data_IF_921389340352
#
_entry.id   IF_921389340352
#
_cell.length_a   1.000
_cell.length_b   1.000
_cell.length_c   1.000
_cell.angle_alpha   90.00
_cell.angle_beta   90.00
_cell.angle_gamma   90.00
#
_symmetry.space_group_name_H-M   'P 1'
#
loop_
_entity.id
_entity.type
_entity.pdbx_description
1 polymer ?
#
# COMPACT_ATOMS: atom_id res chain seq x y z
N UNK A 1 -1.93 15.76 -7.77
CA UNK A 1 -2.22 15.26 -8.75
C UNK A 1 -2.62 16.29 -9.97
N UNK A 2 -1.80 16.57 -11.25
CA UNK A 2 -2.31 17.45 -12.37
C UNK A 2 -3.16 16.39 -13.41
N UNK A 3 -4.53 16.37 -12.78
CA UNK A 3 -5.12 15.50 -13.42
C UNK A 3 -5.41 16.04 -15.03
N UNK A 4 -5.64 16.90 -15.52
CA UNK A 4 -5.81 17.43 -16.68
C UNK A 4 -4.20 16.68 -17.85
N UNK A 5 -3.45 16.54 -17.29
CA UNK A 5 -1.86 15.67 -17.93
C UNK A 5 -2.13 14.26 -17.85
N UNK A 6 -3.45 14.11 -16.83
CA UNK A 6 -3.57 12.19 -17.24
C UNK A 6 -4.82 11.67 -17.50
N UNK A 7 -4.98 10.57 -18.45
CA UNK A 7 -5.49 9.74 -19.53
C UNK A 7 -6.66 8.69 -18.65
N UNK A 8 -6.20 8.54 -17.31
CA UNK A 8 -7.02 7.32 -16.21
C UNK A 8 -6.08 7.57 -14.92
N UNK A 9 -6.99 7.58 -14.16
CA UNK A 9 -6.92 7.30 -12.50
C UNK A 9 -6.55 5.22 -11.98
N UNK A 10 -5.84 4.66 -11.90
CA UNK A 10 -6.11 3.50 -11.24
C UNK A 10 -5.99 3.99 -9.72
N UNK A 11 -7.10 3.12 -8.65
CA UNK A 11 -7.52 3.86 -7.51
C UNK A 11 -6.88 2.38 -6.57
N UNK A 12 -6.27 1.53 -7.00
CA UNK A 12 -6.36 0.91 -6.42
C UNK A 12 -4.32 -0.47 -6.82
N UNK A 13 -3.36 0.26 -6.25
CA UNK A 13 -2.09 -0.19 -6.89
C UNK A 13 -1.27 -0.71 -5.46
N UNK A 14 -0.72 -1.74 -5.20
CA UNK A 14 0.16 -2.40 -4.37
C UNK A 14 0.98 -1.75 -4.62
N UNK A 15 1.81 -1.40 -3.45
CA UNK A 15 3.63 -1.68 -3.17
C UNK A 15 3.87 -2.74 -2.52
N UNK A 16 4.18 -3.86 -3.03
CA UNK A 16 4.28 -5.00 -2.79
C UNK A 16 6.40 -5.24 -2.33
N UNK A 17 6.86 -4.31 -3.11
CA UNK A 17 8.21 -4.49 -2.72
C UNK A 17 8.72 -3.11 -2.36
N UNK A 18 9.38 -2.79 -0.98
CA UNK A 18 10.04 -2.09 -0.49
C UNK A 18 11.30 -1.66 -0.98
N UNK A 19 12.03 -0.41 -0.99
CA UNK A 19 13.20 0.18 -1.20
C UNK A 19 13.80 -0.03 -0.42
N UNK A 20 13.29 -0.02 0.71
CA UNK A 20 13.88 0.43 1.92
C UNK A 20 13.95 -0.82 3.10
N UNK A 21 13.44 -2.03 2.93
CA UNK A 21 13.57 -2.97 3.77
C UNK A 21 14.07 -4.30 3.52
N UNK A 22 14.39 -5.18 3.87
CA UNK A 22 14.95 -6.38 2.90
C UNK A 22 13.55 -7.34 3.04
N UNK A 23 13.31 -8.44 2.10
CA UNK A 23 11.82 -8.84 2.02
C UNK A 23 11.87 -9.51 2.99
N UNK A 24 10.22 -9.86 3.73
CA UNK A 24 10.14 -10.72 4.77
C UNK A 24 9.99 -12.08 4.26
N UNK A 25 10.61 -13.09 5.36
CA UNK A 25 10.73 -14.25 5.10
C UNK A 25 9.21 -14.78 5.07
N UNK A 26 8.67 -14.61 5.99
CA UNK A 26 7.18 -14.69 6.55
C UNK A 26 6.19 -14.53 5.16
N UNK A 27 6.52 -13.20 4.11
CA UNK A 27 5.77 -13.51 2.93
C UNK A 27 6.06 -14.34 1.84
N UNK A 28 7.27 -14.66 2.08
CA UNK A 28 7.45 -15.67 0.88
C UNK A 28 6.36 -16.67 0.67
N UNK A 29 5.78 -17.37 1.72
CA UNK A 29 5.12 -18.70 0.88
C UNK A 29 3.80 -18.00 0.41
N UNK A 30 3.22 -16.70 0.92
CA UNK A 30 2.25 -15.85 0.34
C UNK A 30 2.65 -15.18 -0.98
N UNK A 31 3.96 -14.78 -1.11
CA UNK A 31 4.16 -14.12 -2.58
C UNK A 31 3.99 -15.48 -3.45
N UNK A 32 5.13 -16.51 -3.61
CA UNK A 32 4.66 -17.99 -4.25
C UNK A 32 3.34 -18.12 -4.19
N UNK A 33 2.74 -18.65 -3.28
CA UNK A 33 1.53 -18.98 -3.82
C UNK A 33 0.79 -18.14 -5.28
N UNK A 34 0.82 -16.67 -4.92
CA UNK A 34 -0.07 -15.44 -5.83
C UNK A 34 0.93 -15.99 -6.84
N UNK A 35 2.39 -15.99 -7.44
CA UNK A 35 3.08 -16.35 -8.37
C UNK A 35 2.21 -17.55 -9.05
N UNK A 36 2.45 -18.44 -8.37
CA UNK A 36 1.93 -19.92 -8.96
C UNK A 36 0.42 -19.31 -9.73
N UNK A 37 -0.62 -18.83 -8.57
CA UNK A 37 -2.16 -18.99 -8.69
C UNK A 37 -1.98 -17.95 -10.37
N UNK A 38 -1.57 -16.90 -9.80
CA UNK A 38 -1.55 -15.55 -11.23
C UNK A 38 -0.58 -15.93 -12.38
N UNK A 39 -0.12 -16.84 -12.16
CA UNK A 39 0.84 -16.87 -13.25
C UNK A 39 2.04 -15.83 -13.52
N UNK A 40 2.15 -14.84 -12.20
CA UNK A 40 2.95 -13.76 -12.10
C UNK A 40 4.54 -14.02 -12.23
N UNK A 41 4.98 -13.19 -12.14
CA UNK A 41 6.47 -13.23 -12.16
C UNK A 41 6.93 -12.10 -10.75
N UNK A 42 8.16 -11.48 -10.80
CA UNK A 42 8.49 -10.46 -9.82
C UNK A 42 7.72 -9.37 -9.91
N UNK A 43 7.27 -9.32 -8.67
CA UNK A 43 6.94 -7.80 -8.72
C UNK A 43 7.59 -6.55 -8.70
N UNK A 44 7.31 -5.37 -9.26
CA UNK A 44 7.86 -4.39 -9.22
C UNK A 44 7.85 -3.54 -7.96
N UNK A 45 8.94 -2.90 -8.07
CA UNK A 45 8.83 -1.70 -7.12
C UNK A 45 7.95 -0.51 -7.25
N UNK A 46 8.22 0.48 -5.71
CA UNK A 46 7.13 1.36 -6.27
C UNK A 46 8.00 2.16 -7.14
N UNK A 47 9.41 2.23 -7.26
CA UNK A 47 9.59 3.15 -8.48
C UNK A 47 9.38 2.65 -10.04
N UNK A 48 9.48 1.02 -10.29
CA UNK A 48 9.39 0.60 -11.41
C UNK A 48 8.06 0.65 -11.87
N UNK A 49 7.01 0.86 -10.69
CA UNK A 49 5.46 1.08 -10.68
C UNK A 49 4.93 2.56 -11.21
N UNK A 50 5.73 3.30 -10.44
CA UNK A 50 5.88 5.07 -11.09
C UNK A 50 6.28 5.22 -12.64
N UNK A 51 7.46 4.57 -12.60
CA UNK A 51 8.14 4.59 -14.37
C UNK A 51 6.62 4.18 -15.34
N UNK A 52 5.94 3.19 -15.21
CA UNK A 52 5.38 2.05 -15.83
C UNK A 52 4.02 2.92 -16.18
N UNK A 53 3.71 3.56 -14.86
CA UNK A 53 2.07 4.07 -15.09
C UNK A 53 2.91 6.10 -15.61
N UNK A 54 3.47 6.47 -15.70
CA UNK A 54 3.90 8.08 -16.07
C UNK A 54 4.11 7.57 -17.57
N UNK A 55 4.49 6.65 -18.18
CA UNK A 55 5.30 6.19 -19.40
C UNK A 55 3.59 6.27 -20.36
N UNK A 56 2.58 5.98 -19.55
CA UNK A 56 1.13 5.49 -20.19
C UNK A 56 0.30 7.13 -19.78
N UNK A 57 0.41 8.06 -18.98
CA UNK A 57 -0.01 9.11 -18.08
C UNK A 57 -0.93 8.87 -17.37
N UNK A 58 -1.01 7.76 -16.65
CA UNK A 58 -2.11 7.56 -15.96
C UNK A 58 -1.35 7.87 -14.24
N UNK A 59 -2.49 8.25 -13.53
CA UNK A 59 -2.42 8.87 -12.14
C UNK A 59 -2.65 7.46 -11.77
N UNK A 60 -1.92 7.22 -10.09
CA UNK A 60 -2.36 5.77 -9.18
C UNK A 60 -2.44 6.32 -7.62
N UNK A 61 -3.43 5.40 -7.13
CA UNK A 61 -3.21 5.51 -5.87
C UNK A 61 -2.81 3.93 -5.67
N UNK A 62 -1.45 4.64 -4.61
CA UNK A 62 -0.83 3.68 -4.00
C UNK A 62 -1.19 3.14 -2.74
N UNK A 63 -0.79 1.89 -2.03
CA UNK A 63 -0.93 1.41 -0.74
C UNK A 63 -0.11 0.38 -0.43
N UNK A 64 0.31 0.12 0.80
CA UNK A 64 0.70 -1.38 1.25
C UNK A 64 -0.44 -1.88 1.92
N UNK A 65 -0.40 -3.10 2.56
CA UNK A 65 -1.30 -4.04 3.42
C UNK A 65 -0.91 -4.48 4.79
N UNK A 66 -1.49 -3.83 5.70
CA UNK A 66 -0.53 -3.97 6.78
C UNK A 66 -1.38 -5.20 7.60
N UNK A 67 -0.42 -6.28 7.35
CA UNK A 67 -1.07 -7.60 8.01
C UNK A 67 -0.06 -8.75 9.27
N UNK A 68 0.35 -7.52 9.68
CA UNK A 68 1.00 -8.17 11.15
C UNK A 68 0.46 -8.87 11.64
N UNK A 69 -0.84 -8.74 11.78
CA UNK A 69 -1.47 -9.29 12.93
C UNK A 69 -1.55 -11.05 12.36
N UNK A 70 -2.50 -10.83 11.22
CA UNK A 70 -3.17 -12.11 10.76
C UNK A 70 -2.10 -13.21 10.07
N UNK A 71 -0.96 -12.21 9.29
CA UNK A 71 -0.10 -13.08 8.15
C UNK A 71 1.13 -13.32 9.30
N UNK A 72 1.55 -12.17 10.15
CA UNK A 72 2.41 -11.96 10.60
C UNK A 72 3.78 -11.41 10.02
N UNK A 73 3.54 -11.30 8.59
CA UNK A 73 4.91 -10.48 7.83
C UNK A 73 5.01 -8.77 7.99
N UNK A 74 6.13 -8.10 8.53
CA UNK A 74 6.36 -6.78 8.21
C UNK A 74 5.84 -6.38 7.12
N UNK A 75 4.79 -5.31 7.14
CA UNK A 75 4.16 -4.30 6.13
C UNK A 75 5.46 -3.25 5.62
N UNK A 76 5.16 -2.73 4.20
CA UNK A 76 6.16 -1.45 3.58
C UNK A 76 5.59 -0.80 4.84
N UNK A 77 6.56 0.28 5.39
CA UNK A 77 6.05 1.38 5.88
C UNK A 77 5.30 1.96 4.89
N UNK A 78 3.90 3.08 5.84
CA UNK A 78 3.44 3.75 5.19
C UNK A 78 4.26 5.42 4.68
N UNK A 79 5.08 5.47 5.61
CA UNK A 79 6.25 6.93 5.29
C UNK A 79 7.01 6.34 4.19
N UNK A 80 7.05 5.32 3.51
CA UNK A 80 7.81 4.61 2.37
C UNK A 80 6.73 5.79 0.87
N UNK A 81 5.28 5.10 1.23
CA UNK A 81 5.01 5.06 -0.04
C UNK A 81 4.20 6.91 0.34
N UNK A 82 4.52 7.44 1.24
CA UNK A 82 3.88 8.53 1.39
C UNK A 82 5.03 9.51 0.92
N UNK A 83 6.28 9.08 0.87
CA UNK A 83 7.16 9.98 0.70
C UNK A 83 7.65 10.26 -0.97
N UNK A 84 6.76 8.49 -1.57
CA UNK A 84 6.90 8.42 -2.67
C UNK A 84 5.38 9.08 -3.47
N UNK A 85 4.77 9.49 -3.45
CA UNK A 85 3.18 10.29 -3.41
C UNK A 85 3.59 11.82 -3.66
N UNK A 86 4.76 12.21 -2.70
CA UNK A 86 5.13 13.42 -2.17
C UNK A 86 5.70 13.80 -3.96
N UNK A 87 6.65 13.08 -4.18
CA UNK A 87 8.19 12.95 -5.04
C UNK A 87 7.47 13.22 -6.52
N UNK A 88 6.19 12.46 -6.65
CA UNK A 88 5.18 12.52 -7.31
C UNK A 88 3.88 12.70 -7.58
N UNK A 89 4.22 13.87 -6.84
CA UNK A 89 2.75 14.46 -6.80
C UNK A 89 1.80 15.20 -7.88
N UNK A 90 2.47 14.75 -8.74
CA UNK A 90 1.89 15.50 -9.95
C UNK A 90 0.95 14.12 -10.58
N UNK A 91 1.56 12.94 -10.13
CA UNK A 91 0.42 11.92 -10.54
C UNK A 91 0.29 10.40 -9.73
N UNK A 92 1.42 10.91 -8.72
CA UNK A 92 0.75 9.86 -7.33
C UNK A 92 -0.07 10.06 -6.19
N UNK A 93 -1.17 9.10 -5.41
CA UNK A 93 -1.52 9.85 -4.09
C UNK A 93 -1.18 8.47 -3.32
N UNK A 94 -1.14 8.75 -2.25
CA UNK A 94 -0.85 7.86 -1.19
C UNK A 94 -2.40 7.57 -0.33
N UNK A 95 -2.29 6.00 -0.19
CA UNK A 95 -3.41 5.60 0.63
C UNK A 95 -2.06 4.99 2.04
N UNK A 96 -2.36 5.14 3.20
CA UNK A 96 -2.16 4.07 4.34
C UNK A 96 -2.96 2.88 4.27
N UNK A 97 -1.78 1.96 5.30
CA UNK A 97 -2.84 0.66 5.86
C UNK A 97 -2.39 0.97 7.30
N UNK A 98 -3.16 0.26 8.76
CA UNK A 98 -3.33 -0.18 9.75
C UNK A 98 -4.35 -1.05 10.11
N UNK A 99 -3.41 -1.97 10.67
CA UNK A 99 -4.05 -2.78 11.74
C UNK A 99 -5.01 -2.80 12.66
N UNK A 100 -6.16 -3.04 12.06
CA UNK A 100 -6.76 -3.09 12.98
C UNK A 100 -6.80 -3.47 14.49
N UNK A 101 -5.94 -4.69 14.68
CA UNK A 101 -5.80 -5.39 15.61
C UNK A 101 -4.89 -4.41 16.88
N UNK A 102 -4.02 -3.50 15.94
CA UNK A 102 -3.20 -2.44 16.94
C UNK A 102 -4.23 -1.54 17.54
N UNK A 103 -5.43 -2.22 17.87
CA UNK A 103 -6.08 -1.34 18.81
C UNK A 103 -5.78 0.63 19.23
N UNK A 104 -4.94 0.77 20.36
CA UNK A 104 -5.37 2.05 20.65
C UNK A 104 -4.15 2.74 20.12
N UNK A 105 -2.92 1.76 19.45
CA UNK A 105 -1.96 2.64 18.67
C UNK A 105 -1.80 2.42 17.57
N UNK A 106 -2.37 1.62 16.59
CA UNK A 106 -3.25 2.03 15.46
C UNK A 106 -4.13 3.04 15.42
N UNK A 107 -4.60 3.49 16.31
CA UNK A 107 -5.97 4.60 16.05
C UNK A 107 -4.73 5.93 16.37
N UNK A 108 -3.99 5.44 16.71
CA UNK A 108 -2.92 6.84 16.96
C UNK A 108 -1.73 7.06 15.71
N UNK A 109 -1.43 5.91 15.52
CA UNK A 109 -0.53 6.10 13.84
C UNK A 109 -1.80 6.55 12.62
N UNK A 110 -2.90 6.23 12.43
CA UNK A 110 -4.10 6.15 11.48
C UNK A 110 -3.92 7.92 11.77
N UNK A 111 -4.34 8.43 12.99
CA UNK A 111 -5.00 10.05 13.45
C UNK A 111 -3.27 10.68 12.98
N UNK A 112 -2.34 10.42 13.09
CA UNK A 112 -1.12 11.29 13.05
C UNK A 112 -0.93 11.03 11.38
N UNK A 113 -1.06 10.05 11.15
CA UNK A 113 -0.81 10.01 9.30
C UNK A 113 -2.00 11.07 8.77
N UNK A 114 -3.47 11.04 9.13
CA UNK A 114 -4.22 12.10 8.65
C UNK A 114 -3.93 13.70 8.63
N UNK A 115 -3.46 14.00 10.18
CA UNK A 115 -3.15 15.20 10.73
C UNK A 115 -1.77 15.40 9.77
N UNK A 116 -0.84 14.59 9.78
CA UNK A 116 0.37 15.17 8.35
C UNK A 116 -0.15 15.42 7.59
N UNK A 117 -1.35 15.27 6.56
CA UNK A 117 -1.83 15.08 5.28
C UNK A 117 -1.01 14.50 4.46
N UNK A 118 0.09 13.14 5.05
CA UNK A 118 0.78 12.68 3.74
C UNK A 118 0.24 11.61 3.28
N UNK A 119 -0.93 11.45 3.75
CA UNK A 119 -2.18 10.34 3.22
C UNK A 119 -3.33 11.05 2.52
N UNK A 120 -4.20 10.47 1.75
CA UNK A 120 -5.93 10.63 1.16
C UNK A 120 -6.49 10.03 1.42
N UNK A 121 -6.75 8.32 2.26
CA UNK A 121 -7.53 7.27 2.62
C UNK A 121 -6.25 6.10 3.28
N UNK A 122 -7.27 4.83 3.28
CA UNK A 122 -6.43 4.11 3.93
C UNK A 122 -7.15 2.97 2.79
N UNK A 123 -6.33 1.88 2.75
CA UNK A 123 -6.68 0.34 2.33
C UNK A 123 -6.79 -0.36 3.86
N UNK A 124 -7.64 -1.25 3.36
CA UNK A 124 -7.99 -2.52 4.66
C UNK A 124 -8.00 -3.46 3.16
N UNK A 125 -7.73 -4.75 3.94
CA UNK A 125 -7.76 -5.92 3.29
C UNK A 125 -8.79 -6.79 4.40
N UNK A 126 -9.72 -6.70 4.92
CA UNK A 126 -10.76 -7.86 5.89
C UNK A 126 -9.77 -9.32 5.75
N UNK A 127 -9.54 -10.08 5.06
CA UNK A 127 -9.16 -10.97 4.74
C UNK A 127 -7.74 -11.82 5.38
N UNK A 128 -6.79 -10.56 4.64
CA UNK A 128 -5.76 -10.46 4.71
C UNK A 128 -5.44 -9.93 6.29
N UNK A 129 -6.02 -9.25 6.95
CA UNK A 129 -5.87 -8.40 8.42
C UNK A 129 -7.00 -9.33 9.50
N UNK A 130 -7.29 -10.76 8.96
CA UNK A 130 -8.39 -10.93 10.01
C UNK A 130 -9.47 -10.73 10.93
N UNK A 131 -10.25 -9.66 10.18
CA UNK A 131 -11.14 -9.07 10.42
C UNK A 131 -12.89 -9.11 10.15
N UNK A 132 -14.00 -9.03 10.07
CA UNK A 132 -14.84 -9.09 9.39
C UNK A 132 -15.29 -7.13 8.90
N UNK A 133 -15.72 -6.54 7.62
CA UNK A 133 -15.89 -5.52 7.80
C UNK A 133 -16.98 -4.82 8.41
N UNK A 134 -17.47 -5.21 9.09
CA UNK A 134 -18.85 -4.84 10.09
C UNK A 134 -18.06 -5.08 11.80
N UNK A 135 -16.94 -5.67 11.93
CA UNK A 135 -16.29 -6.06 13.46
C UNK A 135 -16.28 -4.13 13.78
N UNK A 136 -16.79 -4.23 14.99
CA UNK A 136 -16.44 -2.86 15.94
C UNK A 136 -15.64 -2.94 16.11
N UNK A 137 -14.43 -3.49 15.83
CA UNK A 137 -13.13 -3.52 15.99
C UNK A 137 -12.66 -2.06 14.74
N UNK A 138 -12.80 -2.16 13.79
CA UNK A 138 -12.37 -1.89 12.70
C UNK A 138 -13.26 -0.73 11.83
#
# INVERSE_FOLDING_TARGET
MKTDDLVAIDVHTHAEVSCRQDADPFWAPYEEAANRYFKAGRRPTIGETVDYYRARKIGLVMFTVDTEFEIGNRRIPNDEIAQAARDNSDMMVAFASVDPHKGAMGAREARDLIESGAVKGFKFHPTCQGFYPNDRMA
#
